data_IF_684500234368
#
_entry.id   IF_684500234368
#
_cell.length_a   1.000
_cell.length_b   1.000
_cell.length_c   1.000
_cell.angle_alpha   90.00
_cell.angle_beta   90.00
_cell.angle_gamma   90.00
#
_symmetry.space_group_name_H-M   'P 1'
#
loop_
_entity.id
_entity.type
_entity.pdbx_description
1 polymer ?
#
# COMPACT_ATOMS: atom_id res chain seq x y z
N UNK A 1 0.76 -29.78 -22.59
CA UNK A 1 1.15 -28.27 -21.64
C UNK A 1 -0.16 -27.83 -21.47
N UNK A 2 -0.90 -27.53 -20.46
CA UNK A 2 -2.19 -26.84 -19.99
C UNK A 2 -1.00 -25.70 -19.42
N UNK A 3 -1.16 -24.67 -19.81
CA UNK A 3 -1.17 -23.76 -19.54
C UNK A 3 -1.63 -22.96 -18.49
N UNK A 4 -1.12 -22.03 -17.59
CA UNK A 4 -1.45 -22.31 -15.67
C UNK A 4 -2.82 -21.46 -15.56
N UNK A 5 -4.04 -22.20 -15.27
CA UNK A 5 -5.19 -21.24 -15.11
C UNK A 5 -5.15 -20.43 -14.99
N UNK A 6 -5.81 -19.52 -15.53
CA UNK A 6 -6.47 -18.12 -15.41
C UNK A 6 -7.07 -18.44 -13.93
N UNK A 7 -6.52 -17.35 -13.11
CA UNK A 7 -7.15 -16.81 -11.61
C UNK A 7 -8.13 -15.79 -12.28
N UNK A 8 -8.80 -15.63 -11.06
CA UNK A 8 -10.41 -14.66 -11.07
C UNK A 8 -9.47 -13.79 -11.85
N UNK A 9 -10.41 -13.25 -12.89
CA UNK A 9 -9.74 -11.68 -13.72
C UNK A 9 -11.07 -10.81 -13.42
N UNK A 10 -10.97 -9.52 -13.36
CA UNK A 10 -12.03 -8.35 -13.03
C UNK A 10 -12.54 -8.46 -14.63
N UNK A 11 -13.79 -8.76 -15.14
CA UNK A 11 -14.27 -8.33 -16.63
C UNK A 11 -14.11 -6.23 -16.81
N UNK A 12 -13.91 -5.67 -17.84
CA UNK A 12 -13.81 -4.75 -17.94
C UNK A 12 -14.67 -3.67 -17.33
N UNK A 13 -15.89 -4.22 -17.28
CA UNK A 13 -16.92 -3.21 -16.31
C UNK A 13 -16.72 -3.22 -15.08
N UNK A 14 -16.26 -4.51 -14.32
CA UNK A 14 -16.32 -4.27 -12.76
C UNK A 14 -14.43 -3.47 -12.92
N UNK A 15 -13.39 -3.48 -13.11
CA UNK A 15 -12.28 -2.73 -13.38
C UNK A 15 -12.69 -1.50 -13.01
N UNK A 16 -13.91 -1.33 -14.66
CA UNK A 16 -14.04 0.54 -14.62
C UNK A 16 -15.10 0.79 -13.12
N UNK A 17 -15.90 0.38 -12.93
CA UNK A 17 -16.31 0.29 -11.39
C UNK A 17 -15.68 0.30 -10.07
N UNK A 18 -14.49 -0.21 -10.29
CA UNK A 18 -13.23 -0.60 -9.54
C UNK A 18 -12.76 1.25 -9.40
N UNK A 19 -12.51 1.22 -10.50
CA UNK A 19 -11.76 2.23 -10.72
C UNK A 19 -12.44 3.68 -10.22
N UNK A 20 -13.70 4.05 -10.65
CA UNK A 20 -14.37 4.53 -10.55
C UNK A 20 -15.20 4.82 -8.69
N UNK A 21 -14.76 3.80 -8.28
CA UNK A 21 -15.28 4.00 -6.61
C UNK A 21 -14.16 4.45 -6.03
N UNK A 22 -12.50 3.63 -6.04
CA UNK A 22 -11.55 4.36 -5.38
C UNK A 22 -10.91 5.68 -5.78
N UNK A 23 -11.34 5.90 -6.85
CA UNK A 23 -10.85 7.73 -7.53
C UNK A 23 -12.05 8.83 -6.80
N UNK A 24 -13.14 7.92 -5.95
CA UNK A 24 -14.04 8.85 -5.63
C UNK A 24 -13.01 9.64 -4.10
N UNK A 25 -13.50 10.76 -3.76
CA UNK A 25 -12.85 11.32 -2.92
C UNK A 25 -13.45 10.85 -1.30
N UNK A 26 -12.68 10.96 -0.45
CA UNK A 26 -12.43 10.04 0.80
C UNK A 26 -12.77 8.63 0.70
N UNK A 27 -12.91 7.72 -0.62
CA UNK A 27 -12.86 6.51 -0.36
C UNK A 27 -11.09 5.99 -0.57
N UNK A 28 -11.09 5.20 0.66
CA UNK A 28 -9.35 4.86 0.83
C UNK A 28 -9.44 3.40 0.97
N UNK A 29 -8.63 2.34 0.77
CA UNK A 29 -8.72 0.96 0.32
C UNK A 29 -9.40 0.38 1.36
N UNK A 30 -9.36 1.49 3.01
CA UNK A 30 -10.47 0.23 4.08
C UNK A 30 -11.60 0.63 3.64
N UNK A 31 -12.56 1.71 3.23
CA UNK A 31 -13.81 2.32 3.01
C UNK A 31 -14.02 1.53 1.69
N UNK A 32 -13.04 1.21 0.48
CA UNK A 32 -13.46 0.05 -0.78
C UNK A 32 -13.96 -0.91 -0.19
N UNK A 33 -12.70 -1.29 0.85
CA UNK A 33 -13.54 -3.09 1.46
C UNK A 33 -14.41 -3.47 1.96
N UNK A 34 -14.48 -1.80 2.99
CA UNK A 34 -15.86 -1.91 3.55
C UNK A 34 -17.05 -2.01 2.76
N UNK A 35 -17.12 -1.03 1.48
CA UNK A 35 -18.24 -0.75 0.61
C UNK A 35 -18.42 -2.16 0.08
N UNK A 36 -17.10 -3.05 -0.50
CA UNK A 36 -17.54 -4.10 -1.53
C UNK A 36 -17.83 -5.33 -0.72
N UNK A 37 -17.91 -5.23 0.62
CA UNK A 37 -18.18 -6.09 1.64
C UNK A 37 -19.54 -5.92 1.85
N UNK A 38 -20.22 -4.78 1.74
CA UNK A 38 -21.56 -4.54 2.70
C UNK A 38 -22.07 -4.60 1.32
N UNK A 39 -22.12 -4.18 0.63
CA UNK A 39 -23.17 -3.91 -1.02
C UNK A 39 -22.26 -5.37 -1.79
N UNK A 40 -21.59 -5.80 -1.61
CA UNK A 40 -21.53 -7.01 -2.82
C UNK A 40 -20.85 -6.84 -4.30
N UNK A 41 -20.65 -5.20 -4.60
CA UNK A 41 -20.03 -4.77 -6.07
C UNK A 41 -19.83 -3.63 -5.50
N UNK A 42 -18.51 -3.02 -6.44
CA UNK A 42 -18.60 -1.71 -7.01
C UNK A 42 -19.91 -0.88 -7.34
N UNK A 43 -20.54 -1.80 -8.06
CA UNK A 43 -21.74 -1.14 -9.09
C UNK A 43 -22.48 -0.77 -8.12
N UNK A 44 -22.89 -1.54 -7.26
CA UNK A 44 -23.82 -1.38 -6.06
C UNK A 44 -23.81 -0.32 -4.88
N UNK A 45 -22.01 0.16 -4.76
CA UNK A 45 -21.77 0.49 -3.91
C UNK A 45 -21.51 2.29 -4.32
N UNK A 46 -21.21 2.42 -5.73
CA UNK A 46 -21.65 3.82 -6.69
C UNK A 46 -22.75 4.14 -6.65
N UNK A 47 -24.10 3.43 -6.50
CA UNK A 47 -25.34 3.96 -6.83
C UNK A 47 -25.70 4.58 -4.87
N UNK A 48 -25.22 3.72 -4.14
CA UNK A 48 -25.94 4.24 -2.71
C UNK A 48 -24.70 5.10 -2.28
N UNK A 49 -23.32 5.21 -2.66
CA UNK A 49 -21.88 6.44 -2.12
C UNK A 49 -22.81 7.96 -1.88
N UNK A 50 -23.71 8.41 -2.57
CA UNK A 50 -24.34 9.68 -2.14
C UNK A 50 -25.12 9.85 -0.82
N UNK A 51 -26.02 8.82 -0.67
CA UNK A 51 -27.00 8.53 0.80
C UNK A 51 -26.26 8.57 2.01
N UNK A 52 -24.76 7.46 1.38
CA UNK A 52 -24.08 7.30 2.72
C UNK A 52 -23.15 8.13 3.41
N UNK A 53 -22.63 8.84 2.12
CA UNK A 53 -22.09 10.76 2.44
C UNK A 53 -22.90 11.43 3.48
N UNK A 54 -24.58 11.72 2.66
CA UNK A 54 -25.16 12.55 3.64
C UNK A 54 -25.82 11.60 4.91
N UNK A 55 -25.57 10.10 5.13
CA UNK A 55 -26.13 9.92 6.23
C UNK A 55 -24.80 10.39 7.01
N UNK A 56 -23.13 10.19 6.60
CA UNK A 56 -22.42 10.81 7.49
C UNK A 56 -22.56 12.43 8.01
N UNK A 57 -23.18 13.22 7.58
CA UNK A 57 -22.71 14.54 7.60
C UNK A 57 -22.07 15.32 6.47
N UNK A 58 -22.01 14.52 5.52
CA UNK A 58 -20.95 15.23 4.23
C UNK A 58 -22.26 16.80 4.09
N UNK A 59 -21.94 17.30 3.91
CA UNK A 59 -22.26 19.08 3.46
C UNK A 59 -22.65 19.22 1.99
N UNK A 60 -21.63 18.49 1.12
CA UNK A 60 -21.87 18.86 0.39
C UNK A 60 -21.41 17.16 -0.72
N UNK A 61 -21.90 16.59 -1.50
CA UNK A 61 -21.27 15.30 -1.96
C UNK A 61 -20.38 15.21 -2.76
N UNK A 62 -19.42 14.15 -2.19
CA UNK A 62 -17.87 14.21 -3.01
C UNK A 62 -18.09 13.72 -4.75
N UNK A 63 -17.38 14.28 -5.46
CA UNK A 63 -17.26 14.23 -6.94
C UNK A 63 -16.71 12.47 -6.85
N UNK A 64 -18.24 11.94 -7.32
CA UNK A 64 -17.55 10.48 -8.17
C UNK A 64 -17.30 10.59 -9.54
N UNK A 65 -16.32 9.83 -9.67
CA UNK A 65 -15.79 10.10 -11.36
C UNK A 65 -16.65 9.82 -12.41
N UNK A 66 -16.86 10.15 -13.35
CA UNK A 66 -17.98 9.53 -14.43
C UNK A 66 -17.28 8.36 -15.11
N UNK A 67 -18.12 7.72 -15.78
CA UNK A 67 -17.82 6.19 -16.73
C UNK A 67 -16.74 6.78 -17.54
N UNK A 68 -17.21 7.81 -18.39
CA UNK A 68 -15.77 8.21 -19.51
C UNK A 68 -14.69 8.54 -19.06
N UNK A 69 -14.61 9.28 -17.63
CA UNK A 69 -13.38 9.62 -16.70
C UNK A 69 -12.64 8.40 -16.71
N UNK A 70 -13.22 7.52 -16.04
CA UNK A 70 -12.78 6.33 -15.72
C UNK A 70 -12.21 5.69 -17.13
N UNK A 71 -12.80 5.36 -18.17
CA UNK A 71 -12.37 5.43 -19.40
C UNK A 71 -11.43 5.08 -19.82
N UNK A 72 -11.12 6.97 -19.98
CA UNK A 72 -9.57 8.10 -20.19
C UNK A 72 -8.76 7.39 -19.57
N UNK A 73 -9.08 7.35 -18.20
CA UNK A 73 -7.62 6.57 -17.06
C UNK A 73 -7.29 5.25 -17.48
N UNK A 74 -8.43 4.66 -17.91
CA UNK A 74 -7.84 3.05 -18.48
C UNK A 74 -7.45 2.72 -20.17
N UNK A 75 -7.45 3.88 -20.68
CA UNK A 75 -6.85 4.24 -21.75
C UNK A 75 -5.46 4.79 -22.06
N UNK A 76 -5.04 5.90 -20.54
CA UNK A 76 -3.96 6.36 -20.53
C UNK A 76 -2.80 5.20 -19.50
N UNK A 77 -3.52 4.74 -19.35
CA UNK A 77 -3.22 3.85 -18.52
C UNK A 77 -2.52 2.48 -19.87
N UNK A 78 -3.18 1.83 -20.35
CA UNK A 78 -2.59 1.31 -22.10
C UNK A 78 -1.74 1.90 -22.56
N UNK A 79 -1.91 3.67 -23.12
CA UNK A 79 -0.93 4.12 -24.09
C UNK A 79 0.73 4.03 -23.37
N UNK A 80 0.47 4.33 -21.73
CA UNK A 80 1.55 4.06 -21.00
C UNK A 80 3.02 2.43 -20.97
N UNK A 81 2.13 1.66 -21.26
CA UNK A 81 2.63 0.35 -21.20
C UNK A 81 2.04 -0.50 -20.17
N UNK A 82 0.78 0.65 -19.26
CA UNK A 82 0.65 -0.42 -17.99
C UNK A 82 -0.82 -0.84 -18.01
N UNK A 83 -0.87 -1.59 -16.83
CA UNK A 83 -3.03 -1.94 -16.76
C UNK A 83 -2.83 -2.01 -15.43
N UNK A 84 -3.93 -1.77 -15.46
CA UNK A 84 -4.72 -1.94 -13.87
C UNK A 84 -5.14 -3.03 -13.00
N UNK A 85 -4.09 -3.67 -12.22
CA UNK A 85 -4.80 -4.88 -11.35
C UNK A 85 -5.23 -5.21 -10.50
N UNK A 86 -6.07 -5.85 -10.17
CA UNK A 86 -7.16 -6.29 -9.07
C UNK A 86 -6.67 -6.82 -8.08
N UNK A 87 -6.58 -7.02 -6.97
CA UNK A 87 -6.18 -7.31 -5.57
C UNK A 87 -6.27 -9.24 -6.19
N UNK A 88 -7.23 -9.23 -6.40
CA UNK A 88 -7.81 -10.58 -7.00
C UNK A 88 -6.84 -11.40 -7.94
N UNK A 89 -6.49 -10.70 -8.67
CA UNK A 89 -5.61 -10.86 -9.95
C UNK A 89 -4.53 -11.75 -9.98
N UNK A 90 -4.33 -12.74 -11.02
CA UNK A 90 -2.93 -13.34 -10.68
C UNK A 90 -1.99 -12.31 -10.92
N UNK A 91 -1.82 -11.77 -11.11
CA UNK A 91 -0.86 -10.07 -12.18
C UNK A 91 -0.62 -9.51 -10.77
N UNK A 92 -1.13 -9.24 -9.19
CA UNK A 92 -1.50 -8.72 -8.56
C UNK A 92 0.00 -9.17 -7.23
N UNK A 93 0.72 -8.64 -7.03
CA UNK A 93 1.49 -8.52 -6.03
C UNK A 93 1.33 -9.67 -4.67
N UNK A 94 1.43 -10.43 -4.61
CA UNK A 94 0.83 -11.44 -3.52
C UNK A 94 0.94 -11.28 -1.89
N UNK A 95 2.18 -10.37 -1.51
CA UNK A 95 2.82 -9.89 -0.49
C UNK A 95 1.85 -8.88 0.16
N UNK A 96 2.09 -8.23 -1.13
CA UNK A 96 0.64 -7.00 -1.00
C UNK A 96 -0.59 -7.34 -0.37
N UNK A 97 -1.31 -8.41 -0.87
CA UNK A 97 -2.47 -8.23 -1.16
C UNK A 97 -3.00 -9.17 0.56
N UNK A 98 -1.51 -9.07 1.08
CA UNK A 98 -1.46 -9.58 2.97
C UNK A 98 -1.19 -8.24 3.90
N UNK A 99 -1.37 -7.00 3.59
CA UNK A 99 -1.47 -6.01 4.26
C UNK A 99 -2.89 -5.44 4.53
N UNK A 100 -3.19 -4.53 5.93
CA UNK A 100 -4.38 -4.51 6.36
C UNK A 100 -5.11 -3.41 5.23
N UNK A 101 -4.68 -2.51 4.33
CA UNK A 101 -5.05 -1.95 3.28
C UNK A 101 -4.72 -1.91 2.11
N UNK A 102 -4.77 -3.56 1.43
CA UNK A 102 -3.83 -3.38 0.13
C UNK A 102 -4.77 -2.57 -1.12
N UNK A 103 -4.31 -1.79 -1.93
CA UNK A 103 -4.70 -1.18 -2.93
C UNK A 103 -5.82 -2.01 -3.77
N UNK A 104 -6.52 -1.72 -3.90
CA UNK A 104 -8.32 -2.84 -4.78
C UNK A 104 -7.33 -2.80 -5.96
N UNK A 105 -7.13 -1.45 -6.80
CA UNK A 105 -6.57 -1.60 -8.23
C UNK A 105 -5.22 -0.98 -7.91
N UNK A 106 -4.07 -1.80 -8.59
CA UNK A 106 -2.77 -1.52 -8.86
C UNK A 106 -2.42 -1.29 -10.08
N UNK A 107 -1.76 -0.22 -10.56
CA UNK A 107 -1.24 0.43 -11.95
C UNK A 107 -0.06 -0.57 -12.07
N UNK A 108 0.12 -1.47 -13.17
CA UNK A 108 1.35 -1.83 -13.09
C UNK A 108 2.02 -1.79 -14.34
N UNK A 109 3.27 -1.28 -14.76
CA UNK A 109 4.01 -1.39 -16.06
C UNK A 109 5.04 -2.14 -15.99
N UNK A 110 5.35 -3.25 -17.23
CA UNK A 110 6.32 -4.24 -16.84
C UNK A 110 5.96 -5.72 -16.78
N UNK A 111 6.59 -6.74 -16.36
CA UNK A 111 6.22 -8.02 -16.34
C UNK A 111 6.26 -8.45 -14.86
N UNK A 112 4.73 -8.79 -15.03
CA UNK A 112 3.91 -9.53 -13.43
C UNK A 112 4.71 -10.84 -12.85
N UNK A 113 6.16 -11.48 -13.88
CA UNK A 113 6.25 -12.77 -13.22
C UNK A 113 7.33 -12.24 -12.17
N UNK A 114 7.80 -10.65 -12.25
CA UNK A 114 8.46 -10.68 -10.75
C UNK A 114 8.12 -10.87 -9.67
N UNK A 115 6.51 -10.67 -9.87
CA UNK A 115 6.13 -10.63 -8.35
C UNK A 115 5.76 -12.20 -7.81
N UNK A 116 6.49 -12.89 -8.73
CA UNK A 116 6.20 -14.44 -8.29
C UNK A 116 7.65 -14.91 -7.32
N UNK A 117 8.83 -14.32 -7.35
CA UNK A 117 9.62 -13.92 -6.38
C UNK A 117 9.15 -13.65 -4.83
N UNK A 118 9.71 -14.17 -4.10
CA UNK A 118 10.11 -13.17 -3.12
C UNK A 118 10.82 -11.69 -2.60
N UNK A 119 9.83 -10.73 -2.34
CA UNK A 119 10.11 -9.50 -2.03
C UNK A 119 11.49 -9.54 -0.75
N UNK A 120 12.56 -8.54 -1.70
CA UNK A 120 12.96 -7.88 -0.15
C UNK A 120 13.50 -6.51 -0.64
N UNK A 121 13.26 -5.58 0.25
CA UNK A 121 13.12 -4.27 0.47
C UNK A 121 14.55 -3.50 0.81
N UNK A 122 15.21 -2.60 -0.37
CA UNK A 122 16.12 -1.94 -0.06
C UNK A 122 15.89 -0.49 -0.37
N UNK A 123 16.50 0.12 1.01
CA UNK A 123 15.60 1.59 1.43
C UNK A 123 17.35 2.51 1.65
N UNK A 124 17.18 3.74 1.93
CA UNK A 124 17.63 4.31 2.38
C UNK A 124 18.22 5.86 2.25
N UNK A 125 19.51 6.69 2.47
CA UNK A 125 19.27 7.71 2.05
C UNK A 125 19.15 8.24 0.87
N UNK A 126 18.79 9.24 0.48
CA UNK A 126 18.84 9.88 -0.97
C UNK A 126 19.91 10.75 -1.21
N UNK A 127 20.61 11.31 0.01
CA UNK A 127 22.06 11.99 -0.01
C UNK A 127 23.03 10.36 0.37
N UNK A 128 23.31 9.67 -0.59
CA UNK A 128 24.15 8.38 0.34
C UNK A 128 25.53 8.84 0.02
N UNK A 129 26.32 8.09 0.62
CA UNK A 129 27.58 7.98 0.22
C UNK A 129 27.93 7.13 -0.76
N UNK A 130 29.08 7.19 -1.24
CA UNK A 130 29.76 5.93 -2.24
C UNK A 130 29.99 4.93 -1.61
N UNK A 131 29.83 4.47 -0.18
CA UNK A 131 30.24 3.52 0.38
C UNK A 131 28.78 2.75 0.56
N UNK A 132 27.25 3.69 0.82
CA UNK A 132 26.36 3.21 0.78
C UNK A 132 25.62 2.82 -0.52
N UNK A 133 25.98 3.19 -1.46
CA UNK A 133 25.34 3.25 -2.82
C UNK A 133 26.17 1.93 -3.04
N UNK A 134 27.39 1.66 -3.05
CA UNK A 134 28.23 0.44 -3.42
C UNK A 134 27.89 -0.74 -2.96
N UNK A 135 27.08 -0.22 -0.85
CA UNK A 135 27.16 -1.67 -0.29
C UNK A 135 25.57 -1.75 -0.90
N UNK A 136 24.10 -0.76 -1.09
CA UNK A 136 22.92 -1.29 -1.17
C UNK A 136 23.18 -1.76 -3.07
N UNK A 137 24.33 -1.01 -4.12
CA UNK A 137 23.96 -2.08 -5.28
C UNK A 137 24.39 -3.81 -4.80
N UNK A 138 25.61 -4.05 -4.64
CA UNK A 138 26.18 -5.13 -4.00
C UNK A 138 25.22 -5.84 -3.48
N UNK A 139 24.50 -5.83 -1.92
CA UNK A 139 23.06 -6.38 -1.58
C UNK A 139 22.03 -6.55 -2.78
N UNK A 140 21.69 -5.76 -3.60
CA UNK A 140 20.96 -5.92 -4.17
C UNK A 140 20.67 -7.31 -5.72
N UNK A 141 22.53 -6.95 -6.11
CA UNK A 141 22.51 -8.08 -6.94
C UNK A 141 22.94 -9.29 -6.26
N UNK A 142 23.43 -9.84 -5.23
CA UNK A 142 23.61 -10.95 -4.68
C UNK A 142 22.17 -11.35 -3.83
N UNK A 143 21.55 -11.13 -3.76
CA UNK A 143 20.60 -11.09 -3.40
C UNK A 143 19.44 -11.08 -4.47
N UNK A 144 19.43 -10.69 -5.09
CA UNK A 144 18.92 -10.95 -6.88
C UNK A 144 19.42 -12.68 -7.57
N UNK A 145 20.96 -13.08 -7.25
CA UNK A 145 21.40 -14.02 -7.83
C UNK A 145 20.77 -15.37 -6.92
N UNK A 146 20.29 -15.04 -5.73
CA UNK A 146 19.27 -15.95 -4.37
C UNK A 146 18.11 -15.97 -5.52
N UNK A 147 17.32 -15.37 -6.14
CA UNK A 147 16.47 -15.54 -6.61
C UNK A 147 15.33 -14.52 -5.80
N UNK A 148 16.05 -13.61 -5.58
CA UNK A 148 15.04 -12.87 -4.32
C UNK A 148 14.78 -11.33 -5.04
N UNK A 149 13.18 -11.06 -5.37
CA UNK A 149 12.67 -9.75 -6.18
C UNK A 149 13.42 -8.50 -5.71
N UNK A 150 14.39 -7.24 -6.02
CA UNK A 150 14.18 -6.55 -4.89
C UNK A 150 13.29 -5.29 -5.02
N UNK A 151 12.82 -5.14 -4.35
CA UNK A 151 11.73 -3.75 -3.81
C UNK A 151 12.20 -2.50 -3.49
N UNK A 152 12.02 -1.50 -4.30
CA UNK A 152 12.25 -0.13 -3.90
C UNK A 152 11.92 0.95 -4.30
N UNK A 153 11.65 2.23 -4.25
CA UNK A 153 10.88 3.19 -4.36
C UNK A 153 11.12 4.28 -5.16
N UNK A 154 12.63 3.93 -6.26
CA UNK A 154 12.76 5.10 -6.87
C UNK A 154 13.79 6.34 -6.76
N UNK A 155 13.48 6.43 -5.47
CA UNK A 155 14.58 7.74 -5.03
C UNK A 155 15.75 7.74 -5.70
N UNK A 156 16.67 9.10 -5.08
CA UNK A 156 18.27 9.28 -5.23
C UNK A 156 18.57 8.31 -4.22
N UNK A 157 20.12 7.96 -4.80
CA UNK A 157 20.95 7.15 -3.74
C UNK A 157 20.35 5.75 -3.53
N UNK A 158 20.21 5.71 -2.54
CA UNK A 158 20.27 3.70 -2.17
C UNK A 158 19.12 3.04 -2.91
N UNK A 159 18.14 4.08 -3.07
CA UNK A 159 16.93 3.19 -3.60
C UNK A 159 17.48 3.15 -5.33
N UNK A 160 17.76 4.30 -6.15
CA UNK A 160 18.32 3.88 -7.29
C UNK A 160 19.18 2.96 -7.64
N UNK A 161 20.28 2.75 -6.91
CA UNK A 161 21.67 1.92 -6.65
C UNK A 161 21.13 0.37 -6.10
N UNK A 162 20.03 -0.04 -6.00
CA UNK A 162 19.43 -1.05 -5.27
C UNK A 162 18.97 -1.82 -6.83
N UNK A 163 18.17 -0.68 -7.64
CA UNK A 163 17.32 -1.18 -8.40
C UNK A 163 18.50 -1.54 -9.49
N UNK A 164 19.31 -0.65 -9.60
CA UNK A 164 20.66 -0.91 -10.69
C UNK A 164 21.15 -2.09 -10.44
N UNK A 165 21.70 -2.29 -9.02
CA UNK A 165 22.28 -3.90 -8.68
C UNK A 165 21.66 -4.92 -9.38
N UNK A 166 20.20 -4.89 -9.38
CA UNK A 166 19.16 -5.76 -9.64
C UNK A 166 18.32 -5.67 -10.86
N UNK A 167 18.73 -5.36 -11.54
CA UNK A 167 17.98 -5.06 -13.35
C UNK A 167 18.38 -6.29 -13.83
N UNK A 168 19.19 -7.49 -13.85
CA UNK A 168 19.70 -8.55 -14.75
C UNK A 168 18.76 -9.77 -13.63
N UNK A 169 18.29 -9.94 -12.71
CA UNK A 169 17.57 -10.26 -12.03
C UNK A 169 16.27 -10.59 -11.55
N UNK A 170 15.51 -8.94 -11.64
CA UNK A 170 14.38 -8.54 -11.36
C UNK A 170 13.91 -7.84 -10.19
N UNK A 171 13.78 -6.73 -10.21
CA UNK A 171 13.08 -5.32 -9.46
C UNK A 171 11.95 -4.76 -9.59
N UNK A 172 11.03 -4.25 -8.72
CA UNK A 172 10.09 -3.85 -8.39
C UNK A 172 10.29 -2.02 -7.97
N UNK A 173 9.90 -1.03 -8.47
CA UNK A 173 9.85 -0.11 -8.26
C UNK A 173 8.48 1.10 -8.01
N UNK A 174 8.30 1.43 -6.63
CA UNK A 174 6.93 1.90 -6.61
C UNK A 174 7.03 3.02 -6.50
N UNK A 175 6.46 3.42 -7.25
CA UNK A 175 6.21 4.98 -7.45
C UNK A 175 5.07 6.12 -6.38
N UNK A 176 5.35 7.36 -5.96
CA UNK A 176 4.59 7.81 -5.08
C UNK A 176 3.50 8.24 -5.64
N UNK A 177 3.55 8.54 -6.94
CA UNK A 177 3.02 9.49 -8.13
C UNK A 177 2.09 8.87 -9.12
N UNK A 178 1.98 9.07 -10.33
CA UNK A 178 1.18 8.73 -11.36
C UNK A 178 2.40 7.70 -12.22
N UNK A 179 1.97 6.65 -12.78
CA UNK A 179 2.99 5.90 -13.80
C UNK A 179 3.40 6.76 -14.64
N UNK A 180 2.73 7.58 -15.26
CA UNK A 180 3.29 8.62 -16.57
C UNK A 180 4.07 9.44 -15.66
N UNK A 181 4.17 9.78 -14.58
CA UNK A 181 5.13 10.89 -14.09
C UNK A 181 6.05 10.31 -12.81
N UNK A 182 6.99 9.48 -13.34
CA UNK A 182 8.39 9.05 -12.51
C UNK A 182 8.85 10.22 -12.04
N UNK A 183 8.93 10.05 -10.47
CA UNK A 183 9.72 11.18 -10.01
C UNK A 183 10.46 10.62 -9.08
N UNK A 184 12.15 10.74 -8.77
CA UNK A 184 12.83 11.67 -9.40
C UNK A 184 12.79 11.97 -11.29
N UNK A 185 12.75 12.74 -11.83
CA UNK A 185 13.10 13.07 -13.19
C UNK A 185 13.95 11.93 -13.65
N UNK A 186 15.03 12.01 -13.27
CA UNK A 186 16.92 11.62 -13.37
C UNK A 186 16.29 9.62 -13.60
N UNK A 187 15.49 9.61 -12.60
CA UNK A 187 15.27 8.09 -12.60
C UNK A 187 14.38 7.67 -13.73
N UNK A 188 13.66 8.41 -14.77
CA UNK A 188 12.78 7.94 -15.81
C UNK A 188 13.61 6.87 -16.65
N UNK A 189 14.78 7.00 -17.44
CA UNK A 189 15.21 6.28 -17.89
C UNK A 189 15.52 4.30 -17.43
N UNK A 190 15.78 4.50 -15.73
CA UNK A 190 15.67 3.50 -15.00
C UNK A 190 13.79 2.78 -14.93
N UNK A 191 13.49 3.99 -15.05
CA UNK A 191 11.80 2.96 -14.98
C UNK A 191 11.59 2.34 -16.34
N UNK A 192 12.01 2.97 -17.17
CA UNK A 192 11.91 2.16 -18.68
C UNK A 192 12.67 0.77 -18.35
N UNK A 193 14.20 1.24 -17.95
CA UNK A 193 15.35 -0.21 -17.82
C UNK A 193 14.17 -1.51 -16.52
N UNK A 194 13.33 -1.11 -15.36
CA UNK A 194 13.14 -2.11 -14.75
C UNK A 194 11.74 -2.28 -15.48
N UNK A 195 11.09 -1.75 -16.01
CA UNK A 195 9.65 -2.51 -16.63
C UNK A 195 10.12 -3.47 -17.88
N UNK A 196 10.98 -3.41 -18.47
CA UNK A 196 11.74 -4.36 -19.61
C UNK A 196 11.81 -5.54 -18.59
N UNK A 197 12.33 -5.58 -17.85
CA UNK A 197 12.73 -6.96 -16.56
C UNK A 197 12.23 -7.61 -15.47
N UNK A 198 11.05 -6.40 -14.87
CA UNK A 198 10.34 -6.43 -13.73
C UNK A 198 9.46 -5.71 -13.68
N UNK A 199 8.88 -4.90 -12.96
CA UNK A 199 7.98 -4.05 -13.40
C UNK A 199 8.17 -2.56 -12.13
N UNK A 200 7.20 -1.19 -12.70
CA UNK A 200 7.08 -0.54 -12.26
C UNK A 200 5.35 -0.45 -11.36
N UNK A 201 5.21 -0.06 -10.42
CA UNK A 201 3.54 -0.32 -9.71
C UNK A 201 3.60 0.96 -9.14
N UNK A 202 2.11 1.63 -8.86
CA UNK A 202 1.38 2.98 -8.17
C UNK A 202 0.20 2.54 -7.99
N UNK A 203 -0.52 3.52 -7.03
CA UNK A 203 -1.94 3.28 -6.58
C UNK A 203 -2.65 4.72 -7.01
N UNK A 204 -1.54 5.31 -6.93
CA UNK A 204 -1.93 6.75 -7.68
C UNK A 204 -2.98 6.93 -8.97
N UNK A 205 -3.21 8.24 -9.43
CA UNK A 205 -4.05 8.32 -10.47
C UNK A 205 -2.87 8.21 -11.68
N UNK A 206 -3.42 7.90 -13.04
CA UNK A 206 -2.32 8.83 -13.90
C UNK A 206 -2.92 10.41 -14.17
N UNK A 207 -1.63 10.92 -14.45
CA UNK A 207 -1.40 12.62 -14.46
C UNK A 207 -1.24 13.12 -12.76
N UNK A 208 -0.94 11.84 -11.89
CA UNK A 208 -0.66 12.43 -10.75
C UNK A 208 0.41 12.95 -10.56
N UNK A 209 0.94 14.35 -9.82
CA UNK A 209 1.96 14.71 -9.48
C UNK A 209 2.33 14.69 -8.04
N UNK A 210 3.52 13.73 -7.69
CA UNK A 210 3.45 13.63 -6.69
C UNK A 210 4.40 14.69 -5.56
N UNK A 211 2.85 14.75 -4.06
CA UNK A 211 3.42 15.57 -3.14
C UNK A 211 4.00 14.66 -1.90
N UNK A 212 4.70 15.81 -0.96
CA UNK A 212 5.44 15.18 0.46
C UNK A 212 4.76 14.23 1.04
N UNK A 213 3.15 14.19 1.02
CA UNK A 213 2.15 13.42 1.51
C UNK A 213 2.30 11.99 0.49
N UNK A 214 2.37 12.38 0.17
CA UNK A 214 2.74 10.55 -1.20
C UNK A 214 3.85 9.97 -0.96
N UNK A 215 4.85 10.73 -0.74
CA UNK A 215 5.76 9.26 -0.36
C UNK A 215 5.63 8.54 1.08
N UNK A 216 5.57 9.18 2.23
CA UNK A 216 5.35 7.83 3.39
C UNK A 216 3.95 6.97 2.84
N UNK A 217 3.08 7.90 2.30
CA UNK A 217 1.62 6.71 1.19
C UNK A 217 1.96 5.90 0.57
N UNK A 218 3.03 5.69 -0.13
CA UNK A 218 3.89 5.03 -1.09
C UNK A 218 4.78 3.89 -0.29
N UNK A 219 5.47 4.45 0.96
CA UNK A 219 6.19 3.90 1.81
C UNK A 219 6.03 2.33 2.12
N UNK A 220 4.30 2.53 2.62
CA UNK A 220 3.43 1.49 2.60
C UNK A 220 3.42 0.09 1.62
N UNK A 221 3.06 0.71 0.57
CA UNK A 221 3.62 -0.35 -0.38
C UNK A 221 5.05 -1.43 -0.49
N UNK A 222 5.66 -0.41 -0.34
CA UNK A 222 7.46 -0.79 -0.17
C UNK A 222 7.50 -2.08 0.62
N UNK A 223 7.23 -1.74 1.94
CA UNK A 223 6.87 -2.46 2.91
C UNK A 223 6.06 -3.65 2.78
N UNK A 224 4.59 -3.66 2.69
CA UNK A 224 3.71 -4.44 2.62
C UNK A 224 4.02 -5.69 1.11
N UNK A 225 5.26 -5.14 0.09
CA UNK A 225 5.71 -6.24 -1.14
C UNK A 225 6.63 -6.83 -0.54
N UNK A 226 7.07 -6.94 0.44
CA UNK A 226 8.48 -7.80 0.75
C UNK A 226 8.02 -8.75 2.27
N UNK A 227 9.24 -9.81 2.24
CA UNK A 227 9.77 -10.23 3.21
C UNK A 227 10.10 -9.95 4.43
N UNK A 228 11.11 -9.17 3.49
CA UNK A 228 11.85 -7.89 4.80
C UNK A 228 12.39 -6.61 4.39
N UNK A 229 12.69 -5.77 5.11
CA UNK A 229 13.21 -4.39 4.70
C UNK A 229 14.58 -4.40 5.41
N UNK A 230 15.62 -3.73 4.03
CA UNK A 230 16.92 -3.53 4.68
C UNK A 230 17.21 -1.72 4.25
N UNK A 231 17.81 -1.08 5.32
CA UNK A 231 17.91 0.13 5.69
C UNK A 231 19.55 0.15 5.73
N UNK A 232 20.07 0.60 4.19
CA UNK A 232 21.39 0.78 3.98
C UNK A 232 22.42 2.12 5.15
N UNK A 233 21.09 3.20 4.70
CA UNK A 233 22.17 4.63 5.29
C UNK A 233 20.81 5.35 5.70
N UNK A 234 20.88 5.76 6.68
CA UNK A 234 19.84 7.00 7.19
C UNK A 234 19.89 7.58 8.01
N UNK A 235 19.84 9.07 8.05
CA UNK A 235 20.10 10.20 9.34
C UNK A 235 18.90 10.19 9.94
N UNK A 236 19.25 10.33 11.24
CA UNK A 236 17.61 10.07 12.52
C UNK A 236 16.49 10.67 11.96
N UNK A 237 16.43 11.57 11.05
CA UNK A 237 14.79 12.17 10.35
C UNK A 237 14.73 11.25 9.29
N UNK A 238 15.31 10.22 8.58
CA UNK A 238 15.34 10.26 7.23
C UNK A 238 13.94 9.66 7.14
N UNK A 239 13.76 9.88 5.68
CA UNK A 239 11.90 9.02 5.53
C UNK A 239 12.55 7.45 5.22
N UNK A 240 12.94 6.69 5.20
CA UNK A 240 13.95 5.30 4.63
C UNK A 240 13.49 4.98 6.36
N UNK A 241 13.19 5.56 7.62
CA UNK A 241 13.00 5.35 8.94
C UNK A 241 11.51 4.81 8.79
N UNK A 242 10.54 5.80 8.32
CA UNK A 242 9.69 5.56 8.04
C UNK A 242 8.80 3.89 7.57
N UNK A 243 10.12 3.97 6.41
CA UNK A 243 9.29 2.28 5.77
C UNK A 243 9.89 0.96 6.75
N UNK A 244 11.15 1.18 7.26
CA UNK A 244 11.54 -0.07 8.55
C UNK A 244 10.45 -0.04 9.47
N UNK A 245 10.19 1.25 10.07
CA UNK A 245 8.38 1.13 10.99
C UNK A 245 7.43 0.74 10.82
N UNK A 246 6.93 0.58 9.19
CA UNK A 246 5.83 0.26 8.49
C UNK A 246 6.20 -0.97 8.39
N UNK A 247 7.17 -1.88 8.06
CA UNK A 247 7.74 -3.15 7.52
C UNK A 247 7.79 -3.76 9.05
N UNK A 248 8.13 -3.23 10.73
CA UNK A 248 7.75 -3.48 11.67
C UNK A 248 6.57 -3.83 12.04
N UNK A 249 5.50 -2.90 12.26
CA UNK A 249 3.98 -3.01 12.25
C UNK A 249 3.69 -4.20 11.48
N UNK A 250 3.87 -4.41 9.92
CA UNK A 250 3.39 -5.33 9.22
C UNK A 250 3.98 -6.88 10.01
N UNK A 251 4.70 -7.11 10.39
CA UNK A 251 5.82 -8.11 11.31
C UNK A 251 6.73 -8.64 10.05
N UNK A 252 7.43 -7.59 9.85
CA UNK A 252 8.52 -8.32 8.57
C UNK A 252 9.33 -7.89 9.15
N UNK A 253 10.34 -8.88 8.69
CA UNK A 253 12.13 -8.63 9.26
C UNK A 253 12.90 -7.11 8.91
N UNK A 254 12.95 -6.47 9.90
CA UNK A 254 13.77 -5.35 9.71
C UNK A 254 15.31 -5.74 10.04
N UNK A 255 15.90 -5.08 8.72
CA UNK A 255 17.68 -5.04 8.85
C UNK A 255 17.84 -3.85 8.39
N UNK A 256 19.52 -3.44 8.88
CA UNK A 256 19.90 -2.05 9.30
C UNK A 256 21.64 -2.73 8.38
N UNK A 257 22.31 -1.62 8.16
CA UNK A 257 23.42 -1.89 7.42
C UNK A 257 24.16 -0.81 8.80
N UNK A 258 25.40 -1.83 9.32
CA UNK A 258 25.81 -0.87 10.43
C UNK A 258 26.54 0.53 10.04
N UNK A 259 27.12 1.23 10.90
CA UNK A 259 28.33 2.30 10.34
C UNK A 259 29.05 3.25 11.64
N UNK A 260 29.50 3.62 11.31
CA UNK A 260 30.70 4.42 12.72
C UNK A 260 29.72 5.71 13.10
N UNK A 261 29.75 5.57 14.67
CA UNK A 261 28.99 6.41 15.23
C UNK A 261 29.17 8.14 14.97
N UNK A 262 30.44 8.33 13.99
CA UNK A 262 30.65 9.26 14.12
C UNK A 262 30.53 9.96 12.24
N UNK A 263 29.39 8.76 11.75
CA UNK A 263 28.64 9.45 10.75
C UNK A 263 27.35 9.35 10.83
N UNK A 264 26.89 10.82 10.78
CA UNK A 264 25.53 11.26 10.44
C UNK A 264 24.58 10.19 9.99
N UNK A 265 24.96 10.01 8.68
CA UNK A 265 24.30 8.89 8.01
C UNK A 265 24.01 7.52 8.58
N UNK A 266 25.01 6.74 9.67
CA UNK A 266 24.38 5.95 10.59
C UNK A 266 23.65 5.85 11.54
N UNK A 267 23.48 7.01 11.53
CA UNK A 267 22.77 7.35 13.14
C UNK A 267 21.25 6.59 13.24
N UNK A 268 20.91 6.64 11.88
CA UNK A 268 19.14 5.91 11.72
C UNK A 268 19.33 4.35 11.85
N UNK A 269 20.25 3.78 11.03
CA UNK A 269 20.32 2.65 10.88
C UNK A 269 21.14 1.97 12.12
N UNK A 270 21.73 2.49 13.22
CA UNK A 270 22.19 2.58 14.29
C UNK A 270 21.34 2.24 15.47
N UNK A 271 20.51 3.45 15.57
CA UNK A 271 19.12 3.44 16.06
C UNK A 271 18.21 2.24 16.01
N UNK A 272 18.12 1.58 14.43
CA UNK A 272 17.31 0.58 14.75
C UNK A 272 17.85 -0.95 15.12
N UNK A 273 19.03 -0.97 15.02
CA UNK A 273 20.27 -2.01 15.69
C UNK A 273 20.02 -2.04 16.89
N UNK A 274 19.97 -0.81 17.43
CA UNK A 274 19.47 -0.54 19.07
C UNK A 274 18.02 -1.15 19.45
N UNK A 275 17.20 -0.87 18.36
CA UNK A 275 15.95 -1.06 18.62
C UNK A 275 15.29 -2.55 18.13
N UNK A 276 16.55 -3.05 17.95
CA UNK A 276 16.90 -4.65 17.77
C UNK A 276 16.55 -5.28 16.04
N UNK A 277 16.59 -4.60 14.96
CA UNK A 277 16.76 -4.90 13.71
C UNK A 277 18.17 -5.92 13.27
N UNK A 278 18.28 -6.52 13.11
CA UNK A 278 18.94 -7.46 12.33
C UNK A 278 20.48 -6.61 11.95
N UNK A 279 21.54 -6.87 12.42
CA UNK A 279 22.74 -6.41 11.90
C UNK A 279 22.83 -6.95 10.38
N UNK A 280 23.16 -6.38 9.23
CA UNK A 280 23.67 -7.11 7.96
C UNK A 280 24.94 -6.23 7.29
N UNK A 281 25.70 -7.17 6.96
CA UNK A 281 27.14 -6.80 6.44
C UNK A 281 27.01 -8.03 5.12
N UNK A 282 26.48 -8.38 4.66
CA UNK A 282 26.06 -9.46 3.12
C UNK A 282 25.03 -9.72 2.86
N UNK A 283 24.33 -10.22 1.85
CA UNK A 283 23.20 -10.86 1.29
C UNK A 283 22.75 -11.60 2.55
N UNK A 284 23.51 -12.69 2.82
CA UNK A 284 24.01 -13.97 3.45
C UNK A 284 23.02 -13.89 4.76
N UNK A 285 23.07 -12.63 5.04
CA UNK A 285 22.62 -12.23 6.45
C UNK A 285 21.28 -11.85 6.37
N UNK A 286 20.96 -11.61 5.46
CA UNK A 286 18.98 -11.38 5.23
C UNK A 286 18.63 -12.43 4.70
N UNK A 287 19.33 -13.28 3.62
CA UNK A 287 18.17 -14.27 2.78
C UNK A 287 18.35 -15.64 3.94
N UNK A 288 19.23 -15.81 4.73
CA UNK A 288 19.07 -16.92 6.36
C UNK A 288 18.37 -16.24 6.78
N UNK A 289 17.90 -15.40 7.43
CA UNK A 289 16.86 -15.05 7.88
C UNK A 289 15.04 -15.27 7.25
N UNK A 290 15.38 -14.73 5.82
CA UNK A 290 13.98 -14.87 5.54
C UNK A 290 13.77 -16.36 4.82
N UNK A 291 14.94 -17.29 4.39
CA UNK A 291 14.67 -18.09 4.04
C UNK A 291 13.43 -19.80 4.45
N UNK A 292 13.58 -19.21 6.24
CA UNK A 292 12.37 -20.05 6.81
C UNK A 292 10.88 -19.56 6.05
N UNK A 293 10.99 -18.06 5.65
CA UNK A 293 10.03 -17.77 5.10
C UNK A 293 9.20 -17.60 4.05
N UNK A 294 10.34 -17.99 2.83
CA UNK A 294 10.09 -18.31 1.62
C UNK A 294 9.10 -19.90 1.51
N UNK A 295 8.43 -20.05 0.67
CA UNK A 295 7.57 -20.83 0.45
C UNK A 295 6.39 -21.26 1.63
N UNK A 296 6.55 -20.47 2.86
CA UNK A 296 5.55 -20.60 3.56
C UNK A 296 4.60 -19.83 2.80
N UNK A 297 3.51 -20.76 2.34
CA UNK A 297 1.89 -20.44 1.87
C UNK A 297 1.88 -19.62 3.40
N UNK A 298 1.25 -18.10 2.32
CA UNK A 298 0.69 -17.19 3.35
C UNK A 298 -0.47 -18.19 4.05
N UNK A 299 -0.80 -18.15 5.52
CA UNK A 299 -1.72 -19.30 5.55
C UNK A 299 -3.02 -18.80 5.32
N UNK A 300 -3.85 -19.45 4.55
CA UNK A 300 -4.93 -19.88 3.57
C UNK A 300 -5.53 -18.42 4.34
N UNK A 301 -5.58 -17.42 3.68
CA UNK A 301 -6.61 -16.28 3.91
C UNK A 301 -7.80 -16.97 4.25
N UNK A 302 -8.86 -17.37 4.57
CA UNK A 302 -9.96 -17.92 4.54
C UNK A 302 -10.99 -17.28 3.31
N UNK A 303 -11.33 -17.94 2.37
CA UNK A 303 -11.33 -17.40 0.76
C UNK A 303 -12.27 -16.09 1.31
N UNK A 304 -12.33 -14.98 1.07
CA UNK A 304 -12.56 -13.61 1.47
C UNK A 304 -14.09 -14.07 2.13
N UNK A 305 -13.67 -14.18 3.86
CA UNK A 305 -14.71 -14.85 4.71
C UNK A 305 -15.87 -14.17 3.98
N UNK A 306 -16.76 -14.56 3.52
CA UNK A 306 -18.42 -14.07 3.02
C UNK A 306 -18.54 -12.93 4.51
N UNK A 307 -18.37 -12.02 4.00
CA UNK A 307 -18.34 -10.75 5.35
C UNK A 307 -19.91 -10.83 6.09
N UNK A 308 -19.70 -10.92 7.16
CA UNK A 308 -21.07 -11.68 7.77
C UNK A 308 -22.35 -11.37 7.08
N UNK A 309 -23.06 -11.98 7.02
CA UNK A 309 -24.56 -11.38 6.26
C UNK A 309 -25.04 -10.41 7.10
N UNK A 310 -24.83 -9.34 7.04
CA UNK A 310 -25.62 -8.02 7.65
C UNK A 310 -26.83 -7.67 6.95
N UNK A 311 -27.25 -8.62 5.82
CA UNK A 311 -28.54 -8.13 5.20
C UNK A 311 -29.66 -8.10 6.37
N UNK A 312 -29.34 -8.64 7.25
CA UNK A 312 -30.37 -9.31 8.18
C UNK A 312 -30.41 -8.30 9.22
N UNK A 313 -29.36 -7.31 9.21
CA UNK A 313 -29.44 -6.38 10.26
C UNK A 313 -30.17 -5.17 10.13
N UNK A 314 -31.17 -4.57 10.64
CA UNK A 314 -31.57 -3.16 10.17
C UNK A 314 -30.30 -2.04 10.26
N UNK A 315 -30.77 -0.92 9.45
CA UNK A 315 -29.77 -0.08 8.96
C UNK A 315 -29.67 0.64 10.82
N UNK A 316 -28.44 1.51 10.83
CA UNK A 316 -28.83 2.40 12.07
C UNK A 316 -29.93 3.13 11.89
N UNK A 317 -30.79 3.49 12.87
CA UNK A 317 -31.08 4.69 13.45
C UNK A 317 -30.79 6.21 13.31
N UNK A 318 -31.37 7.27 13.24
CA UNK A 318 -31.00 8.63 13.74
C UNK A 318 -30.47 8.89 15.34
N UNK A 319 -30.80 7.81 16.21
CA UNK A 319 -30.67 7.59 17.60
C UNK A 319 -29.34 7.02 17.57
N UNK A 320 -29.16 5.49 16.73
CA UNK A 320 -28.12 4.86 16.85
C UNK A 320 -26.68 5.74 16.57
N UNK A 321 -26.85 6.66 15.19
CA UNK A 321 -25.93 6.96 14.67
C UNK A 321 -25.44 8.04 15.96
N UNK A 322 -26.34 9.23 16.76
CA UNK A 322 -26.07 9.79 17.61
C UNK A 322 -24.95 9.21 18.43
N UNK A 323 -25.33 7.68 19.05
CA UNK A 323 -24.79 7.50 20.26
C UNK A 323 -23.17 7.14 19.73
N UNK A 324 -23.29 6.83 18.10
CA UNK A 324 -21.82 6.40 17.92
C UNK A 324 -21.20 7.25 17.54
N UNK A 325 -21.59 8.87 17.10
CA UNK A 325 -20.92 9.80 17.06
C UNK A 325 -20.11 10.70 18.53
N UNK A 326 -21.61 10.51 19.25
CA UNK A 326 -21.02 11.09 20.77
C UNK A 326 -20.16 9.94 21.49
N UNK A 327 -19.71 8.79 21.37
CA UNK A 327 -18.56 7.90 22.10
C UNK A 327 -17.46 7.73 20.90
N UNK A 328 -17.18 8.86 20.25
CA UNK A 328 -15.67 9.18 19.71
C UNK A 328 -15.38 10.46 19.80
N UNK A 329 -14.52 11.05 19.78
CA UNK A 329 -13.50 12.34 19.94
C UNK A 329 -12.47 12.59 19.33
N UNK A 330 -11.41 13.62 19.51
CA UNK A 330 -10.25 13.53 18.55
C UNK A 330 -9.59 12.64 18.76
N UNK A 331 -9.57 11.73 20.39
CA UNK A 331 -8.64 10.74 20.38
C UNK A 331 -8.80 9.48 20.28
N UNK A 332 -7.88 8.49 19.11
CA UNK A 332 -8.53 7.33 18.86
C UNK A 332 -8.87 6.33 19.96
N UNK A 333 -9.53 6.40 19.92
CA UNK A 333 -10.59 4.56 20.22
C UNK A 333 -10.53 3.02 19.49
N UNK A 334 -10.83 2.39 20.20
CA UNK A 334 -10.45 0.72 19.53
C UNK A 334 -12.16 0.87 19.13
N UNK A 335 -12.48 0.25 17.75
CA UNK A 335 -13.93 0.03 17.39
C UNK A 335 -14.52 -0.83 18.06
N UNK A 336 -13.78 -2.06 18.78
CA UNK A 336 -14.45 -2.92 20.06
C UNK A 336 -14.97 -2.07 21.39
N UNK A 337 -14.21 -0.84 21.64
CA UNK A 337 -14.72 -0.04 23.03
C UNK A 337 -15.80 0.09 22.28
N UNK A 338 -16.09 0.90 21.23
CA UNK A 338 -17.51 1.60 20.58
C UNK A 338 -18.63 0.87 20.26
N UNK A 339 -18.49 -0.64 19.94
CA UNK A 339 -19.17 -1.44 20.12
C UNK A 339 -19.96 -1.66 21.67
N UNK A 340 -19.42 -2.13 22.42
CA UNK A 340 -19.04 -2.31 23.75
C UNK A 340 -19.81 -1.16 24.66
N UNK A 341 -19.18 0.45 24.11
CA UNK A 341 -20.25 1.07 25.07
C UNK A 341 -21.25 1.45 24.17
N UNK A 342 -21.71 1.64 23.52
CA UNK A 342 -22.85 2.28 22.29
C UNK A 342 -23.54 0.68 22.65
N UNK A 343 -23.33 -0.86 23.08
CA UNK A 343 -24.04 -2.00 22.93
C UNK A 343 -25.01 -2.01 21.40
N UNK A 344 -24.59 -1.24 20.37
CA UNK A 344 -24.85 -1.65 18.98
C UNK A 344 -24.49 -2.95 18.19
N UNK A 345 -25.21 -3.30 17.47
CA UNK A 345 -25.07 -4.35 16.77
C UNK A 345 -23.63 -4.12 16.25
N UNK A 346 -22.50 -4.58 15.72
CA UNK A 346 -21.66 -3.91 15.13
C UNK A 346 -21.42 -3.96 13.91
N UNK A 347 -22.60 -4.60 13.13
CA UNK A 347 -22.75 -3.98 11.54
C UNK A 347 -23.24 -2.56 11.85
N UNK A 348 -23.56 -2.19 12.66
CA UNK A 348 -24.97 -0.90 13.06
C UNK A 348 -23.28 -0.10 13.31
N UNK A 349 -22.45 0.33 13.91
CA UNK A 349 -21.23 0.55 14.49
C UNK A 349 -20.32 0.58 13.19
N UNK A 350 -20.14 -0.30 11.96
CA UNK A 350 -19.26 -0.43 11.30
C UNK A 350 -19.98 0.74 10.34
N UNK A 351 -21.43 0.08 9.76
CA UNK A 351 -22.15 1.45 9.00
C UNK A 351 -21.73 2.81 8.89
N UNK A 352 -21.99 3.61 10.41
CA UNK A 352 -22.17 4.44 11.10
C UNK A 352 -20.29 4.75 10.78
N UNK A 353 -19.55 4.50 10.88
CA UNK A 353 -18.10 4.25 11.23
C UNK A 353 -17.41 4.74 9.34
N UNK A 354 -18.26 4.09 8.51
CA UNK A 354 -17.68 4.32 7.17
C UNK A 354 -18.79 5.27 6.37
N UNK A 355 -19.94 5.89 7.09
CA UNK A 355 -20.68 6.73 6.70
C UNK A 355 -19.73 8.08 6.82
N UNK A 356 -19.26 8.41 8.25
CA UNK A 356 -18.26 9.51 8.82
C UNK A 356 -17.16 9.36 8.04
N UNK A 357 -16.88 8.50 7.20
CA UNK A 357 -15.23 8.07 6.78
C UNK A 357 -15.85 8.34 5.34
N UNK A 358 -16.64 8.40 4.61
CA UNK A 358 -17.09 8.54 3.48
C UNK A 358 -16.90 10.02 3.43
N UNK A 359 -17.84 10.77 4.47
CA UNK A 359 -18.37 12.10 4.65
C UNK A 359 -16.65 13.10 5.55
N UNK A 360 -15.56 12.23 4.98
CA UNK A 360 -14.57 12.93 5.52
C UNK A 360 -14.16 13.18 6.92
N UNK A 361 -15.09 12.77 7.89
CA UNK A 361 -15.02 12.97 9.33
C UNK A 361 -14.93 11.92 10.45
N UNK A 362 -14.35 10.91 9.40
CA UNK A 362 -13.01 9.99 10.30
C UNK A 362 -11.62 10.05 9.56
N UNK A 363 -11.04 9.39 11.06
CA UNK A 363 -9.75 9.03 10.45
C UNK A 363 -9.40 7.81 11.71
N UNK A 364 -8.87 7.29 10.51
CA UNK A 364 -8.46 5.53 11.06
C UNK A 364 -7.03 5.60 11.31
N UNK A 365 -6.86 4.89 12.17
CA UNK A 365 -5.18 4.60 12.84
C UNK A 365 -4.82 3.17 13.14
N UNK A 366 -3.97 2.74 13.40
CA UNK A 366 -3.50 1.62 13.62
C UNK A 366 -4.00 0.80 14.44
N UNK A 367 -3.66 -0.59 14.33
CA UNK A 367 -4.62 -1.45 15.37
C UNK A 367 -6.01 -1.27 15.55
N UNK A 368 -6.61 -0.63 14.70
CA UNK A 368 -8.03 -0.55 14.33
C UNK A 368 -8.84 0.27 15.15
N UNK A 369 -8.14 1.54 15.96
CA UNK A 369 -8.66 2.82 16.27
C UNK A 369 -8.87 3.70 14.99
N UNK A 370 -9.83 4.48 15.73
CA UNK A 370 -10.86 5.76 14.83
C UNK A 370 -10.68 6.56 15.88
N UNK A 371 -10.95 7.64 15.05
CA UNK A 371 -11.04 9.16 15.60
C UNK A 371 -11.80 9.99 14.33
N UNK A 372 -12.60 11.17 15.28
CA UNK A 372 -12.98 12.29 14.76
C UNK A 372 -12.59 12.74 14.59
N UNK A 373 -12.67 13.61 12.90
CA UNK A 373 -11.44 14.61 12.41
C UNK A 373 -12.84 15.96 12.62
N UNK A 374 -11.71 17.19 13.66
CA UNK A 374 -12.55 18.44 13.61
C UNK A 374 -12.33 19.55 12.90
N UNK A 375 -12.85 19.67 11.40
CA UNK A 375 -12.53 20.88 10.80
C UNK A 375 -13.21 20.84 9.28
N UNK A 376 -13.07 22.12 8.80
CA UNK A 376 -13.63 22.50 7.13
C UNK A 376 -13.00 21.40 6.14
N UNK A 377 -13.61 19.95 5.50
CA UNK A 377 -12.66 19.63 4.63
C UNK A 377 -11.48 20.39 3.69
N UNK A 378 -9.76 20.17 3.65
CA UNK A 378 -9.18 20.49 3.19
C UNK A 378 -9.46 20.74 1.38
N UNK A 379 -9.91 21.91 1.01
CA UNK A 379 -10.30 22.02 -0.50
C UNK A 379 -9.36 21.72 -1.32
#
# INVERSE_FOLDING_TARGET
MSGPAAGPRLSDRQRLSWLRLIRTQNVGPASFRDLINRFGSAEVALEILPELMISGGAIRIARIPSVAEAEAELELAGKAGARFVGIGETDYPPLLRNMDHPPPLLAVKGNAAVFRLPGVAIVGARNASLAGIKMARMLAADLGRDGYAIVSGLARGIDTAAHQGSLATGTIGVLAGGLDLPYPPENAGLCEEIAERGAIISEMPFGWQPRAQDFPRRNRLVAGAVLGLVVVEAAQRSGSLISARLAGEMGRLVFAVPGSPLDPRAAGTNGLLKDGATLVTEASDISRAIAPLTGMRAPDVPPFEEPPDFSATPPPGESDRARVIEALGPTPVAVDEIIRHTGLHPAQVFMVLLELDLAGRLERHAGANVSLVFGEPSV
#
